data_IF_681483475679
#
_entry.id   IF_681483475679
#
_cell.length_a   1.000
_cell.length_b   1.000
_cell.length_c   1.000
_cell.angle_alpha   90.00
_cell.angle_beta   90.00
_cell.angle_gamma   90.00
#
_symmetry.space_group_name_H-M   'P 1'
#
loop_
_entity.id
_entity.type
_entity.pdbx_description
1 polymer ?
#
# COMPACT_ATOMS: atom_id res chain seq x y z
N UNK A 1 37.51 7.27 12.98
CA UNK A 1 36.55 6.26 13.74
C UNK A 1 34.94 6.60 14.75
N UNK A 2 35.14 8.40 15.02
CA UNK A 2 33.90 9.01 15.20
C UNK A 2 32.52 8.73 14.29
N UNK A 3 32.72 8.74 12.93
CA UNK A 3 31.72 8.20 12.02
C UNK A 3 31.23 6.79 12.08
N UNK A 4 31.97 6.21 12.65
CA UNK A 4 31.66 4.69 12.25
C UNK A 4 30.89 4.40 13.43
N UNK A 5 30.79 5.02 14.53
CA UNK A 5 30.05 4.62 16.36
C UNK A 5 28.83 5.42 16.35
N UNK A 6 28.80 6.55 15.44
CA UNK A 6 26.95 7.38 15.22
C UNK A 6 26.43 6.06 14.69
N UNK A 7 26.51 5.47 13.37
CA UNK A 7 25.99 5.22 12.61
C UNK A 7 25.65 3.69 13.44
N UNK A 8 26.49 3.05 13.81
CA UNK A 8 26.36 1.96 14.54
C UNK A 8 25.17 2.23 15.28
N UNK A 9 24.98 3.02 16.96
CA UNK A 9 24.12 3.22 17.60
C UNK A 9 22.50 3.30 17.07
N UNK A 10 22.45 4.21 15.89
CA UNK A 10 21.23 4.72 15.10
C UNK A 10 20.82 3.48 14.48
N UNK A 11 21.45 2.46 13.99
CA UNK A 11 21.39 1.49 13.35
C UNK A 11 20.90 0.27 14.70
N UNK A 12 21.31 0.42 15.61
CA UNK A 12 20.93 -0.47 16.80
C UNK A 12 19.25 -0.14 17.59
N UNK A 13 19.22 1.45 17.46
CA UNK A 13 17.81 1.97 18.09
C UNK A 13 16.56 1.93 16.48
N UNK A 14 17.28 1.99 15.63
CA UNK A 14 16.02 1.40 14.81
C UNK A 14 15.32 0.61 14.59
N UNK A 15 16.34 -0.82 14.94
CA UNK A 15 15.64 -1.96 15.23
C UNK A 15 15.19 -2.52 16.38
N UNK A 16 15.14 -1.52 17.99
CA UNK A 16 14.59 -2.24 18.53
C UNK A 16 13.26 -1.29 18.73
N UNK A 17 12.76 -0.59 17.59
CA UNK A 17 11.21 0.29 17.80
C UNK A 17 10.45 -0.79 16.63
N UNK A 18 10.44 -1.88 15.83
CA UNK A 18 9.88 -2.41 15.27
C UNK A 18 9.06 -3.69 15.99
N UNK A 19 9.87 -3.42 17.53
CA UNK A 19 9.47 -5.26 18.28
C UNK A 19 8.11 -4.73 19.13
N UNK A 20 8.29 -3.72 19.40
CA UNK A 20 6.48 -3.00 20.35
C UNK A 20 5.61 -2.90 19.88
N UNK A 21 5.00 -3.82 18.87
CA UNK A 21 3.41 -3.91 18.50
C UNK A 21 2.98 -5.01 18.26
N UNK A 22 2.15 -5.73 19.34
CA UNK A 22 1.21 -6.42 19.40
C UNK A 22 0.97 -7.99 18.53
N UNK A 23 1.58 -9.31 19.78
CA UNK A 23 0.40 -10.22 19.30
C UNK A 23 0.79 -11.38 18.74
N UNK A 24 1.95 -12.04 19.03
CA UNK A 24 1.73 -13.65 18.40
C UNK A 24 2.40 -14.23 17.59
N UNK A 25 3.37 -14.78 17.31
CA UNK A 25 3.52 -16.25 16.38
C UNK A 25 4.78 -16.48 17.07
N UNK A 26 5.00 -17.77 17.47
CA UNK A 26 6.01 -18.22 18.02
C UNK A 26 7.81 -18.05 17.37
N UNK A 27 7.40 -17.91 16.19
CA UNK A 27 8.96 -17.57 15.31
C UNK A 27 9.31 -16.33 16.03
N UNK A 28 9.12 -15.45 16.06
CA UNK A 28 9.49 -14.03 16.18
C UNK A 28 10.08 -14.06 17.57
N UNK A 29 10.05 -15.02 19.12
CA UNK A 29 10.13 -15.66 20.09
C UNK A 29 11.73 -16.22 19.65
N UNK A 30 11.67 -17.06 18.92
CA UNK A 30 12.88 -17.66 19.27
C UNK A 30 13.84 -16.37 18.29
N UNK A 31 13.47 -16.15 17.45
CA UNK A 31 14.51 -15.27 16.61
C UNK A 31 14.85 -14.13 17.83
N UNK A 32 14.08 -13.58 18.66
CA UNK A 32 14.13 -12.77 19.80
C UNK A 32 15.23 -13.62 20.74
N UNK A 33 14.65 -14.50 20.88
CA UNK A 33 15.78 -15.33 21.60
C UNK A 33 17.25 -15.68 21.45
N UNK A 34 17.46 -16.04 20.35
CA UNK A 34 18.71 -16.02 19.63
C UNK A 34 19.49 -14.89 19.17
N UNK A 35 18.42 -13.82 18.99
CA UNK A 35 19.37 -12.63 18.99
C UNK A 35 19.90 -11.71 20.43
N UNK A 36 19.17 -12.12 21.53
CA UNK A 36 19.50 -12.20 23.05
C UNK A 36 20.86 -12.70 23.50
N UNK A 37 20.34 -13.81 23.25
CA UNK A 37 21.94 -14.67 22.89
C UNK A 37 23.08 -14.16 22.01
N UNK A 38 23.02 -14.06 21.24
CA UNK A 38 24.10 -13.65 19.90
C UNK A 38 24.43 -12.20 21.14
N UNK A 39 24.03 -11.37 21.31
CA UNK A 39 24.26 -9.96 22.02
C UNK A 39 25.05 -10.47 23.60
N UNK A 40 24.53 -11.23 24.11
CA UNK A 40 25.55 -11.79 25.33
C UNK A 40 26.80 -12.30 25.00
N UNK A 41 26.29 -13.54 24.28
CA UNK A 41 28.05 -13.81 23.66
C UNK A 41 29.23 -12.84 23.46
N UNK A 42 28.85 -11.68 22.20
CA UNK A 42 29.93 -10.66 22.57
C UNK A 42 29.79 -9.63 23.27
N UNK A 43 29.46 -10.06 24.63
CA UNK A 43 29.58 -9.21 25.98
C UNK A 43 30.18 -10.04 26.61
N UNK A 44 30.67 -11.36 26.51
CA UNK A 44 30.99 -12.12 27.60
C UNK A 44 32.29 -12.37 26.29
N UNK A 45 32.67 -11.97 25.08
CA UNK A 45 33.67 -12.13 24.49
C UNK A 45 34.48 -10.96 24.42
N UNK A 46 34.07 -9.96 24.84
CA UNK A 46 34.68 -8.87 25.27
C UNK A 46 35.24 -8.39 26.69
N UNK A 47 34.49 -9.17 27.35
CA UNK A 47 35.17 -10.12 28.69
C UNK A 47 36.21 -10.51 28.84
N UNK A 48 36.17 -11.36 27.76
CA UNK A 48 37.64 -12.69 27.59
C UNK A 48 38.81 -11.94 26.90
N UNK A 49 38.34 -10.89 26.25
CA UNK A 49 39.61 -10.04 25.42
C UNK A 49 39.97 -9.24 26.09
N UNK A 50 39.67 -9.23 27.96
CA UNK A 50 40.70 -8.40 29.09
C UNK A 50 40.93 -7.26 29.17
N UNK A 51 39.01 -6.37 28.93
CA UNK A 51 39.17 -5.09 30.07
C UNK A 51 38.39 -5.12 31.05
N UNK A 52 39.56 -4.81 32.42
CA UNK A 52 39.37 -4.66 33.00
C UNK A 52 39.67 -3.58 33.79
N UNK A 53 38.67 -2.15 34.67
CA UNK A 53 39.53 -0.96 34.81
C UNK A 53 40.34 -1.36 36.01
N UNK A 54 41.50 -0.95 36.48
CA UNK A 54 42.34 -1.08 37.55
C UNK A 54 43.22 0.35 37.39
N UNK A 55 42.72 0.79 39.09
CA UNK A 55 44.07 2.17 39.63
C UNK A 55 45.52 1.81 39.21
N UNK A 56 46.23 2.77 39.94
CA UNK A 56 47.28 3.51 39.68
C UNK A 56 48.65 3.45 39.95
N UNK A 57 49.87 3.34 39.24
CA UNK A 57 51.15 2.82 39.83
C UNK A 57 52.31 3.93 38.37
N UNK A 58 52.61 4.64 39.29
CA UNK A 58 53.44 5.66 38.57
C UNK A 58 55.07 5.37 37.88
N UNK A 59 55.47 6.13 36.68
CA UNK A 59 56.40 7.24 36.60
C UNK A 59 56.78 7.28 35.02
N UNK A 60 56.60 8.60 35.63
CA UNK A 60 57.76 9.27 34.78
C UNK A 60 58.13 9.08 33.10
N UNK A 61 57.75 10.22 31.87
CA UNK A 61 58.47 11.40 31.16
C UNK A 61 57.55 11.86 30.20
N UNK A 62 58.12 13.04 29.69
CA UNK A 62 57.43 14.32 29.72
C UNK A 62 56.12 14.48 28.85
N UNK A 63 55.30 15.66 28.95
CA UNK A 63 54.11 15.58 28.53
C UNK A 63 54.10 16.19 27.25
N UNK A 64 53.81 15.90 26.23
CA UNK A 64 53.26 16.85 25.29
C UNK A 64 51.90 17.49 25.87
N UNK A 65 51.88 18.88 26.31
CA UNK A 65 50.49 19.73 26.12
C UNK A 65 49.47 19.09 25.22
N UNK A 66 48.93 18.07 25.22
CA UNK A 66 47.44 17.82 24.61
C UNK A 66 46.50 19.40 25.13
N UNK A 67 46.07 20.24 24.09
CA UNK A 67 45.23 20.66 25.03
C UNK A 67 44.18 20.39 25.26
N UNK A 68 43.53 20.97 26.82
CA UNK A 68 42.77 20.87 27.35
C UNK A 68 41.07 20.60 27.09
N UNK A 69 40.69 19.50 27.08
CA UNK A 69 39.04 19.72 26.02
C UNK A 69 38.40 20.94 26.47
N UNK A 70 38.14 21.74 24.95
CA UNK A 70 37.93 22.97 25.52
C UNK A 70 36.40 22.60 25.82
N UNK A 71 35.32 23.23 26.74
CA UNK A 71 34.08 23.35 27.28
C UNK A 71 33.24 22.42 26.74
N UNK A 72 32.56 22.00 27.43
CA UNK A 72 31.54 21.86 27.76
C UNK A 72 30.20 21.64 26.43
N UNK A 73 29.80 20.65 26.79
CA UNK A 73 28.66 20.10 25.29
C UNK A 73 27.73 20.41 27.22
N UNK A 74 27.37 21.63 27.67
CA UNK A 74 26.27 21.48 28.83
C UNK A 74 24.70 21.93 28.31
N UNK A 75 24.58 21.70 26.86
CA UNK A 75 23.68 21.97 26.56
C UNK A 75 22.06 21.03 26.47
N UNK A 76 20.61 20.95 27.05
CA UNK A 76 19.82 20.62 26.63
C UNK A 76 20.42 19.97 25.32
N UNK A 77 19.81 18.34 24.80
CA UNK A 77 19.45 17.92 23.52
C UNK A 77 18.04 17.75 22.86
N UNK A 78 18.27 18.57 21.85
CA UNK A 78 16.39 18.44 21.34
C UNK A 78 16.73 17.35 20.01
N UNK A 79 15.29 16.63 19.57
CA UNK A 79 15.60 15.42 19.09
C UNK A 79 14.12 15.96 18.51
N UNK A 80 14.48 15.98 16.99
CA UNK A 80 13.18 16.09 16.28
C UNK A 80 13.07 14.90 15.06
N UNK A 81 12.50 13.94 15.23
CA UNK A 81 11.52 13.02 14.81
C UNK A 81 10.12 13.03 13.68
N UNK A 82 10.35 12.57 12.32
CA UNK A 82 9.43 12.88 11.15
C UNK A 82 9.33 14.59 10.91
N UNK A 83 10.46 15.07 11.68
CA UNK A 83 10.54 16.67 11.25
C UNK A 83 11.74 17.27 11.65
N UNK A 84 11.93 18.60 11.56
CA UNK A 84 13.02 19.46 11.41
C UNK A 84 13.37 21.18 11.87
N UNK A 85 14.25 20.96 12.68
CA UNK A 85 13.91 22.32 13.64
C UNK A 85 15.38 23.48 12.47
N UNK A 86 15.12 24.50 11.79
CA UNK A 86 16.23 24.93 10.63
C UNK A 86 16.62 23.90 9.78
N UNK A 87 16.04 23.07 9.49
CA UNK A 87 16.34 22.28 8.93
C UNK A 87 17.31 20.80 9.54
N UNK A 88 17.69 20.61 10.63
CA UNK A 88 18.71 19.75 10.84
C UNK A 88 17.21 18.94 12.33
N UNK A 89 17.66 18.02 12.30
CA UNK A 89 17.16 16.36 13.37
C UNK A 89 17.49 16.79 14.45
N UNK A 90 18.58 17.39 15.34
CA UNK A 90 18.80 17.39 16.11
C UNK A 90 20.01 18.80 16.80
N UNK A 91 19.72 19.10 17.75
CA UNK A 91 20.37 20.43 18.13
C UNK A 91 20.38 20.58 19.96
N UNK A 92 21.19 21.39 20.37
CA UNK A 92 21.69 21.03 21.96
C UNK A 92 20.85 23.05 22.07
N UNK A 93 20.16 23.05 23.37
CA UNK A 93 19.99 24.68 23.68
C UNK A 93 20.26 24.98 25.10
N UNK A 94 20.89 26.28 25.54
CA UNK A 94 20.89 26.47 26.91
C UNK A 94 19.70 27.01 27.42
N UNK A 95 19.19 26.21 28.33
CA UNK A 95 17.89 26.17 29.13
C UNK A 95 16.84 26.61 28.25
N UNK A 96 15.96 26.81 28.46
CA UNK A 96 14.16 27.03 28.04
C UNK A 96 14.41 27.98 26.77
N UNK A 97 14.13 27.63 25.39
CA UNK A 97 14.40 28.30 24.38
C UNK A 97 12.62 27.61 23.42
N UNK A 98 11.95 28.61 22.79
CA UNK A 98 11.03 28.98 21.83
C UNK A 98 11.54 27.94 20.23
N UNK A 99 11.20 27.08 19.74
CA UNK A 99 11.87 26.38 18.50
C UNK A 99 10.54 26.20 17.72
N UNK A 100 10.17 25.82 16.64
CA UNK A 100 9.44 25.63 15.47
C UNK A 100 9.99 24.65 14.87
N UNK A 101 9.07 23.29 15.11
CA UNK A 101 9.57 22.08 14.30
C UNK A 101 8.92 22.20 12.98
N UNK A 102 9.04 21.76 12.00
CA UNK A 102 8.85 21.62 10.74
C UNK A 102 8.52 19.84 10.18
N UNK A 103 7.04 19.86 9.64
CA UNK A 103 7.09 17.95 10.00
C UNK A 103 7.64 17.64 8.24
N UNK A 104 8.38 16.52 8.36
CA UNK A 104 9.07 16.15 7.04
C UNK A 104 8.29 15.14 6.16
N UNK A 105 7.07 15.59 5.92
CA UNK A 105 5.65 15.15 5.02
C UNK A 105 6.10 14.14 3.56
N UNK A 106 6.31 12.85 3.54
CA UNK A 106 5.88 12.25 2.34
C UNK A 106 4.65 12.46 1.63
N UNK A 107 5.23 11.95 0.73
CA UNK A 107 3.95 11.91 -0.31
C UNK A 107 2.77 11.33 -0.53
N UNK A 108 1.03 11.75 0.07
CA UNK A 108 0.40 11.04 0.12
C UNK A 108 0.19 10.91 1.93
N UNK A 109 0.97 11.36 2.33
CA UNK A 109 0.70 11.64 4.05
C UNK A 109 0.26 13.54 4.21
N UNK A 110 -0.24 13.32 5.25
CA UNK A 110 -0.51 15.10 6.33
C UNK A 110 -0.07 14.65 7.23
N UNK A 111 0.22 15.51 8.48
CA UNK A 111 0.21 15.57 9.72
C UNK A 111 -1.12 15.43 10.82
N UNK A 112 -1.18 13.72 11.00
CA UNK A 112 -2.21 13.24 12.35
C UNK A 112 -2.26 14.33 13.51
N UNK A 113 -1.00 14.42 14.37
CA UNK A 113 -0.36 15.63 15.14
C UNK A 113 0.64 15.34 15.64
N UNK A 114 0.89 16.42 16.45
CA UNK A 114 2.16 16.39 17.15
C UNK A 114 2.67 15.57 18.19
N UNK A 115 4.00 15.30 18.63
CA UNK A 115 4.08 14.76 20.15
C UNK A 115 5.54 15.34 20.92
N UNK A 116 4.93 15.59 21.46
CA UNK A 116 5.94 16.57 22.82
C UNK A 116 6.62 15.45 24.08
N UNK A 117 7.83 14.88 23.60
CA UNK A 117 8.08 14.23 24.86
C UNK A 117 7.61 12.83 25.35
N UNK A 118 6.77 12.32 24.26
CA UNK A 118 5.62 11.37 24.25
C UNK A 118 4.38 12.25 24.82
N UNK A 119 4.27 13.13 24.60
CA UNK A 119 2.56 13.54 25.00
C UNK A 119 2.16 13.82 23.72
N UNK A 120 0.76 13.63 23.13
CA UNK A 120 0.40 14.08 22.16
C UNK A 120 -0.63 15.74 22.15
N UNK A 121 -0.35 16.69 21.36
CA UNK A 121 -0.76 17.67 20.70
C UNK A 121 -1.79 17.90 19.47
N UNK A 122 -2.93 18.19 19.43
CA UNK A 122 -3.94 17.69 18.95
C UNK A 122 -4.71 19.43 18.45
N UNK A 123 -3.94 20.16 18.96
CA UNK A 123 -4.92 21.46 18.54
C UNK A 123 -4.55 22.43 17.44
N UNK A 124 -3.27 21.69 17.12
CA UNK A 124 -2.75 22.57 15.19
C UNK A 124 -2.29 20.95 14.58
N UNK A 125 -3.22 20.70 13.35
CA UNK A 125 -2.95 19.74 12.37
C UNK A 125 -1.71 20.54 11.44
N UNK A 126 -1.08 21.23 11.47
CA UNK A 126 -0.18 22.45 10.78
C UNK A 126 0.59 21.60 10.74
N UNK A 127 1.98 21.51 9.51
CA UNK A 127 2.96 21.19 9.32
C UNK A 127 4.22 22.01 9.77
N UNK A 128 4.03 22.99 10.60
CA UNK A 128 4.62 23.43 11.71
C UNK A 128 4.05 22.98 13.25
N UNK A 129 5.11 23.27 14.07
CA UNK A 129 4.70 23.30 15.33
C UNK A 129 5.25 24.01 16.32
N UNK A 130 4.65 25.23 17.14
CA UNK A 130 5.76 26.03 17.75
C UNK A 130 5.52 25.03 19.21
N UNK A 131 6.63 25.28 20.22
CA UNK A 131 6.93 24.63 21.24
C UNK A 131 8.29 25.42 22.11
N UNK A 132 8.14 25.22 23.43
CA UNK A 132 9.31 25.47 24.15
C UNK A 132 9.85 24.53 25.01
N UNK A 133 10.82 24.34 24.87
CA UNK A 133 12.17 22.98 25.04
C UNK A 133 12.28 23.51 26.92
N UNK A 134 12.13 21.98 27.18
CA UNK A 134 12.74 22.41 28.65
C UNK A 134 13.29 20.99 29.16
N UNK A 135 14.75 20.88 29.32
CA UNK A 135 15.61 19.70 29.36
C UNK A 135 15.51 19.14 27.85
N UNK A 136 15.86 18.31 27.79
CA UNK A 136 16.16 17.21 26.94
C UNK A 136 14.97 17.11 26.39
N UNK A 137 15.13 17.42 25.20
CA UNK A 137 13.57 17.27 24.40
C UNK A 137 13.11 16.31 22.94
N UNK A 138 12.10 15.89 23.18
CA UNK A 138 11.78 15.43 21.93
C UNK A 138 10.46 15.92 20.90
N UNK A 139 10.67 16.34 19.83
CA UNK A 139 9.51 16.71 18.62
C UNK A 139 9.64 16.11 17.49
N UNK A 140 8.02 15.20 17.58
CA UNK A 140 7.65 14.14 16.98
C UNK A 140 6.05 14.73 15.80
N UNK A 141 6.72 14.45 14.43
CA UNK A 141 5.03 14.80 13.64
C UNK A 141 4.68 13.40 13.43
N UNK A 142 3.45 13.19 13.96
CA UNK A 142 2.67 11.81 13.36
C UNK A 142 1.80 12.33 12.42
N UNK A 143 2.11 10.72 11.27
CA UNK A 143 1.76 11.31 10.36
C UNK A 143 0.54 10.22 10.14
N UNK A 144 -0.17 10.54 8.92
CA UNK A 144 -1.56 9.88 8.60
C UNK A 144 -1.29 10.36 7.21
N UNK A 145 -2.21 8.73 6.49
CA UNK A 145 -3.11 9.29 5.12
C UNK A 145 -3.38 10.38 5.03
N UNK A 146 -3.02 10.88 3.76
CA UNK A 146 -4.10 12.16 3.26
C UNK A 146 -5.55 12.19 2.98
N UNK A 147 -6.37 12.85 3.89
CA UNK A 147 -7.78 12.53 3.48
C UNK A 147 -7.94 13.00 2.27
N UNK A 148 -8.38 11.93 1.03
CA UNK A 148 -8.87 11.81 -0.20
C UNK A 148 -9.42 10.83 -0.42
N UNK A 149 -10.30 11.20 -0.89
CA UNK A 149 -11.37 10.32 -1.40
C UNK A 149 -10.52 9.95 -2.97
N UNK A 150 -10.69 8.43 -3.34
CA UNK A 150 -10.43 7.91 -4.97
C UNK A 150 -12.04 7.49 -5.25
N UNK A 151 -11.87 7.18 -6.86
CA UNK A 151 -12.95 6.23 -7.42
C UNK A 151 -12.30 5.71 -8.70
N UNK A 152 -12.36 4.27 -8.61
CA UNK A 152 -11.37 3.38 -10.16
C UNK A 152 -12.60 2.70 -10.46
N UNK A 153 -12.68 2.87 -11.87
CA UNK A 153 -13.97 2.40 -12.54
C UNK A 153 -15.59 2.88 -12.32
N UNK A 154 -15.13 4.00 -11.48
CA UNK A 154 -16.64 4.86 -10.82
C UNK A 154 -16.20 5.98 -11.05
N UNK A 155 -16.89 6.85 -10.38
CA UNK A 155 -17.03 8.50 -10.78
C UNK A 155 -18.25 8.96 -9.66
N UNK A 156 -17.44 9.68 -9.09
CA UNK A 156 -17.84 10.79 -7.57
C UNK A 156 -19.05 12.28 -8.19
N UNK A 157 -19.98 12.45 -8.06
CA UNK A 157 -20.16 13.74 -7.81
C UNK A 157 -20.99 14.47 -6.10
N UNK A 158 -20.65 15.44 -6.16
CA UNK A 158 -21.33 16.62 -5.04
C UNK A 158 -22.97 16.00 -4.88
N UNK A 159 -23.74 16.52 -3.82
CA UNK A 159 -24.74 16.26 -3.73
C UNK A 159 -25.27 17.63 -4.05
N UNK A 160 -26.73 18.09 -4.24
CA UNK A 160 -27.61 18.86 -4.29
C UNK A 160 -28.29 19.27 -2.78
N UNK A 161 -28.90 20.16 -2.25
CA UNK A 161 -29.87 20.60 -1.17
C UNK A 161 -30.73 19.29 -1.26
N UNK A 162 -31.31 18.54 -2.04
CA UNK A 162 -31.48 17.61 -2.19
C UNK A 162 -31.34 16.13 -1.71
N UNK A 163 -30.16 16.42 -1.63
CA UNK A 163 -29.10 14.96 -1.79
C UNK A 163 -29.49 14.40 -2.81
N UNK A 164 -29.47 15.13 -4.23
CA UNK A 164 -29.17 14.43 -5.71
C UNK A 164 -28.11 14.60 -5.76
N UNK A 165 -27.32 14.18 -6.98
CA UNK A 165 -25.85 14.45 -7.25
C UNK A 165 -26.49 14.92 -8.47
N UNK A 166 -25.32 15.79 -8.22
CA UNK A 166 -25.18 17.46 -9.31
C UNK A 166 -23.53 17.83 -9.57
N UNK A 167 -23.16 18.65 -10.30
CA UNK A 167 -22.53 18.96 -10.69
C UNK A 167 -21.30 17.45 -11.58
N UNK A 168 -20.12 18.63 -11.97
CA UNK A 168 -19.25 17.61 -12.55
C UNK A 168 -18.68 16.55 -12.11
N UNK A 169 -18.33 15.76 -12.81
CA UNK A 169 -18.10 14.33 -12.41
C UNK A 169 -16.30 14.38 -11.99
N UNK A 170 -16.04 13.98 -10.67
CA UNK A 170 -14.40 13.26 -10.17
C UNK A 170 -13.84 12.04 -10.05
N UNK A 171 -13.05 11.81 -10.37
CA UNK A 171 -12.85 10.67 -9.36
C UNK A 171 -11.48 10.96 -8.46
N UNK A 172 -11.26 11.56 -8.00
CA UNK A 172 -10.29 12.02 -6.92
C UNK A 172 -10.79 13.37 -6.13
N UNK A 173 -10.70 13.55 -4.75
CA UNK A 173 -11.07 15.00 -4.16
C UNK A 173 -9.71 14.61 -2.52
N UNK A 174 -9.32 15.64 -2.66
CA UNK A 174 -8.76 15.82 -1.32
C UNK A 174 -9.58 16.93 -0.09
N UNK A 175 -9.68 16.29 0.94
CA UNK A 175 -10.29 17.86 1.56
C UNK A 175 -9.26 17.33 3.14
N UNK A 176 -8.26 18.16 3.38
CA UNK A 176 -7.50 18.62 4.28
C UNK A 176 -7.64 19.89 4.46
N UNK A 177 -8.21 20.68 3.87
CA UNK A 177 -8.69 22.28 3.78
C UNK A 177 -9.68 22.25 3.59
N UNK A 178 -10.97 23.62 3.94
CA UNK A 178 -11.39 24.28 3.94
C UNK A 178 -12.05 24.31 2.37
N UNK A 179 -13.19 23.74 2.17
CA UNK A 179 -13.22 24.29 0.39
C UNK A 179 -14.74 24.59 0.12
N UNK A 180 -15.03 25.51 -0.99
CA UNK A 180 -16.51 25.67 -1.03
C UNK A 180 -17.20 24.57 -2.44
N UNK A 181 -18.43 23.88 -1.65
CA UNK A 181 -19.08 22.67 -2.23
C UNK A 181 -19.37 23.69 -3.55
N UNK A 182 -19.06 22.75 -4.61
CA UNK A 182 -19.76 24.10 -6.20
C UNK A 182 -20.66 23.54 -6.71
N UNK A 183 -21.60 23.10 -5.96
CA UNK A 183 -22.86 22.61 -6.28
C UNK A 183 -23.72 23.61 -5.34
N UNK A 184 -23.97 23.58 -3.77
CA UNK A 184 -24.28 24.64 -2.98
C UNK A 184 -23.51 25.71 -2.60
N UNK A 185 -22.29 26.33 -3.35
CA UNK A 185 -21.53 27.19 -2.81
C UNK A 185 -21.48 27.66 -0.97
N UNK A 186 -21.75 26.22 -0.61
CA UNK A 186 -21.29 26.39 1.03
C UNK A 186 -19.91 26.38 1.15
N UNK A 187 -19.58 26.97 2.38
CA UNK A 187 -18.16 27.05 2.70
C UNK A 187 -18.32 25.52 3.82
N UNK A 188 -17.40 24.32 3.25
CA UNK A 188 -17.55 23.23 3.68
C UNK A 188 -16.28 23.26 5.08
N UNK A 189 -16.47 23.01 6.08
CA UNK A 189 -14.87 22.22 6.95
C UNK A 189 -14.34 21.88 5.94
N UNK A 190 -13.09 21.57 6.40
CA UNK A 190 -11.68 20.26 6.24
C UNK A 190 -12.01 19.50 7.08
N UNK A 191 -11.27 18.37 6.53
CA UNK A 191 -11.45 16.84 7.34
C UNK A 191 -12.39 15.70 7.01
N UNK A 192 -13.81 16.73 5.87
CA UNK A 192 -15.03 15.60 5.62
C UNK A 192 -15.23 16.21 4.15
N UNK A 193 -16.03 14.96 3.46
CA UNK A 193 -17.21 14.92 2.76
C UNK A 193 -18.03 14.46 2.42
N UNK A 194 -18.85 14.65 1.77
CA UNK A 194 -20.03 14.15 1.23
C UNK A 194 -20.32 14.01 -0.17
N UNK A 195 -20.33 12.53 -0.79
CA UNK A 195 -20.72 12.49 -2.14
C UNK A 195 -21.69 11.08 -2.86
N UNK A 196 -21.94 11.11 -3.72
CA UNK A 196 -22.24 10.16 -4.73
C UNK A 196 -21.27 9.47 -5.62
N UNK A 197 -21.05 7.94 -4.92
CA UNK A 197 -20.34 7.22 -6.13
C UNK A 197 -20.91 6.60 -7.10
N UNK A 198 -20.36 6.50 -8.36
CA UNK A 198 -21.89 6.14 -9.25
C UNK A 198 -20.74 4.97 -10.21
N UNK A 199 -20.92 3.78 -10.54
CA UNK A 199 -19.99 2.50 -11.43
C UNK A 199 -20.35 3.88 -12.72
N UNK A 200 -18.91 3.15 -13.27
CA UNK A 200 -19.03 3.89 -14.87
C UNK A 200 -19.21 2.24 -15.28
N UNK A 201 -20.09 1.42 -16.11
CA UNK A 201 -20.23 0.39 -16.72
C UNK A 201 -20.43 0.83 -18.34
N UNK A 202 -19.38 0.00 -19.07
CA UNK A 202 -19.32 -0.07 -20.06
C UNK A 202 -20.51 -1.15 -20.65
N UNK A 203 -21.08 -0.93 -22.06
CA UNK A 203 -22.01 -1.74 -22.74
C UNK A 203 -21.90 -3.38 -23.03
N UNK A 204 -22.39 -4.26 -21.74
CA UNK A 204 -22.44 -5.67 -21.53
C UNK A 204 -21.59 -5.63 -20.72
N UNK A 205 -21.50 -5.26 -19.54
CA UNK A 205 -21.21 -5.13 -18.48
C UNK A 205 -22.11 -4.68 -17.42
N UNK A 206 -22.25 -5.65 -16.33
CA UNK A 206 -22.58 -5.32 -15.27
C UNK A 206 -21.70 -5.05 -13.99
N UNK A 207 -22.25 -4.10 -12.76
CA UNK A 207 -21.43 -4.85 -11.55
C UNK A 207 -21.18 -6.19 -10.66
N UNK A 208 -19.76 -6.42 -10.75
CA UNK A 208 -20.02 -7.70 -10.09
C UNK A 208 -20.03 -7.59 -8.22
N UNK A 209 -19.05 -6.73 -7.54
CA UNK A 209 -19.09 -5.88 -6.37
C UNK A 209 -18.10 -4.77 -6.40
N UNK A 210 -17.99 -4.36 -5.44
CA UNK A 210 -17.55 -2.89 -4.87
C UNK A 210 -15.99 -3.36 -4.29
N UNK A 211 -14.93 -2.65 -4.77
CA UNK A 211 -13.89 -2.73 -3.42
C UNK A 211 -13.64 -1.71 -2.79
N UNK A 212 -13.60 -0.99 -0.87
CA UNK A 212 -13.70 -0.40 -0.29
C UNK A 212 -12.60 -0.42 0.16
N UNK A 213 -11.14 0.34 0.05
CA UNK A 213 -9.83 0.35 0.57
C UNK A 213 -9.41 -1.33 0.08
N UNK A 214 -9.46 -1.94 -0.87
CA UNK A 214 -9.40 -3.14 -1.53
C UNK A 214 -9.83 -4.35 -0.92
N UNK A 215 -11.02 -3.86 -0.08
CA UNK A 215 -11.78 -4.88 0.29
C UNK A 215 -13.42 -5.43 -0.18
N UNK A 216 -13.36 -6.78 -0.52
CA UNK A 216 -14.62 -6.78 -1.53
C UNK A 216 -16.05 -6.85 -0.67
N UNK A 217 -16.68 -6.03 -1.05
CA UNK A 217 -18.39 -6.02 -0.84
C UNK A 217 -19.58 -6.16 -1.81
N UNK A 218 -19.90 -7.71 -1.58
CA UNK A 218 -21.23 -8.22 -2.05
C UNK A 218 -22.32 -7.79 -1.67
N UNK A 219 -22.91 -6.96 -2.55
CA UNK A 219 -24.39 -6.44 -2.07
C UNK A 219 -25.57 -7.84 -2.51
N UNK A 220 -26.91 -7.79 -1.86
CA UNK A 220 -27.77 -8.73 -2.24
C UNK A 220 -28.96 -8.44 -3.27
N UNK A 221 -28.48 -7.47 -3.96
CA UNK A 221 -29.14 -6.42 -5.31
C UNK A 221 -27.69 -6.14 -5.87
N UNK A 222 -27.80 -6.10 -7.32
CA UNK A 222 -26.72 -4.92 -7.88
C UNK A 222 -26.94 -3.52 -7.71
N UNK A 223 -25.75 -3.10 -6.79
CA UNK A 223 -25.45 -0.85 -6.27
C UNK A 223 -24.83 -0.77 -7.27
N UNK A 224 -25.55 -0.38 -8.63
CA UNK A 224 -24.81 0.58 -9.10
C UNK A 224 -24.45 2.41 -8.78
N UNK A 225 -24.72 2.67 -7.73
CA UNK A 225 -24.50 4.01 -7.37
C UNK A 225 -25.03 3.59 -5.89
N UNK A 226 -23.81 4.73 -5.20
CA UNK A 226 -24.66 4.80 -3.31
C UNK A 226 -23.78 6.31 -2.87
N UNK A 227 -24.60 6.68 -2.19
CA UNK A 227 -24.09 7.83 -1.49
C UNK A 227 -23.29 7.42 0.19
N UNK A 228 -22.33 8.49 0.36
CA UNK A 228 -21.52 8.75 1.14
C UNK A 228 -21.34 9.85 1.82
N UNK A 229 -22.13 9.87 3.15
CA UNK A 229 -21.74 11.06 3.86
C UNK A 229 -21.03 10.98 5.21
N UNK A 230 -20.09 12.16 5.14
CA UNK A 230 -19.25 12.76 6.02
C UNK A 230 -17.90 11.64 6.58
N UNK A 231 -17.67 10.85 5.45
CA UNK A 231 -16.47 10.51 4.99
C UNK A 231 -14.90 11.15 5.62
N UNK A 232 -14.19 10.95 6.37
CA UNK A 232 -13.41 11.66 7.13
C UNK A 232 -12.27 10.76 7.41
N UNK A 233 -12.39 9.59 6.60
CA UNK A 233 -10.62 9.18 6.43
C UNK A 233 -10.39 8.74 4.44
N UNK A 234 -9.03 8.49 4.87
CA UNK A 234 -8.91 8.16 3.35
C UNK A 234 -9.62 6.64 2.81
N UNK A 235 -10.02 7.02 1.63
CA UNK A 235 -10.96 5.68 1.26
C UNK A 235 -10.71 5.73 -0.33
N UNK A 236 -10.67 4.53 -1.03
CA UNK A 236 -10.52 4.25 -2.43
C UNK A 236 -11.78 3.25 -2.83
N UNK A 237 -12.58 3.42 -3.56
CA UNK A 237 -13.56 3.43 -3.87
C UNK A 237 -13.45 2.51 -5.68
N UNK A 238 -13.55 0.95 -5.53
CA UNK A 238 -13.02 0.87 -7.29
C UNK A 238 -14.57 -0.43 -7.09
N UNK A 239 -15.18 0.03 -8.50
CA UNK A 239 -16.17 -1.28 -8.75
C UNK A 239 -15.08 -2.23 -10.11
N UNK A 240 -15.60 -3.54 -9.47
CA UNK A 240 -15.12 -4.62 -10.16
C UNK A 240 -16.86 -5.42 -11.50
N UNK A 241 -16.25 -5.19 -12.23
CA UNK A 241 -17.42 -5.73 -13.73
C UNK A 241 -17.10 -6.84 -13.71
N UNK A 242 -18.72 -7.50 -14.21
CA UNK A 242 -18.52 -8.84 -14.82
C UNK A 242 -18.99 -8.51 -16.13
N UNK A 243 -18.52 -9.62 -17.14
CA UNK A 243 -19.75 -9.43 -18.43
C UNK A 243 -20.99 -9.92 -18.25
N UNK A 244 -21.94 -8.73 -18.92
CA UNK A 244 -23.41 -9.54 -18.20
C UNK A 244 -23.47 -10.55 -19.30
N UNK A 245 -24.15 -11.73 -18.74
CA UNK A 245 -24.47 -12.99 -18.98
C UNK A 245 -25.28 -12.71 -20.08
N UNK A 246 -25.14 -13.28 -21.54
CA UNK A 246 -25.93 -13.17 -22.09
C UNK A 246 -27.38 -13.97 -21.69
N UNK A 247 -28.59 -13.30 -21.56
CA UNK A 247 -30.17 -13.86 -21.93
C UNK A 247 -30.35 -15.31 -22.15
N UNK A 248 -30.26 -16.37 -20.95
CA UNK A 248 -30.46 -17.55 -21.14
C UNK A 248 -31.36 -17.81 -21.97
N UNK A 249 -31.31 -17.88 -23.93
CA UNK A 249 -32.09 -18.28 -24.53
C UNK A 249 -32.75 -19.95 -23.73
N UNK A 250 -33.46 -19.68 -23.33
CA UNK A 250 -34.42 -21.76 -23.27
C UNK A 250 -34.57 -21.67 -24.82
N UNK A 251 -33.99 -23.02 -25.77
CA UNK A 251 -34.10 -22.88 -26.45
C UNK A 251 -35.40 -23.57 -27.01
N UNK A 252 -36.22 -22.36 -27.51
CA UNK A 252 -37.75 -22.34 -28.41
C UNK A 252 -37.38 -23.14 -29.56
N UNK A 253 -38.13 -24.50 -29.37
CA UNK A 253 -37.66 -25.73 -30.33
C UNK A 253 -38.23 -25.31 -31.76
N UNK A 254 -36.92 -25.07 -32.51
CA UNK A 254 -36.61 -24.48 -34.04
C UNK A 254 -37.45 -25.18 -34.94
N UNK A 255 -38.45 -25.11 -35.44
CA UNK A 255 -39.14 -26.36 -36.92
C UNK A 255 -37.70 -26.57 -37.82
N UNK A 256 -37.74 -27.47 -38.26
CA UNK A 256 -36.74 -28.34 -39.55
C UNK A 256 -36.36 -26.78 -40.68
N UNK A 257 -35.24 -27.43 -41.27
CA UNK A 257 -34.91 -26.08 -41.82
C UNK A 257 -35.23 -26.01 -43.69
N UNK A 258 -35.69 -24.61 -44.01
CA UNK A 258 -35.98 -24.63 -45.28
C UNK A 258 -34.74 -24.01 -46.33
N UNK A 259 -34.54 -24.49 -47.49
CA UNK A 259 -32.88 -23.67 -47.76
C UNK A 259 -33.18 -22.60 -48.71
N UNK A 260 -32.59 -21.66 -48.32
CA UNK A 260 -31.59 -20.93 -49.13
C UNK A 260 -32.43 -19.74 -50.05
N UNK A 261 -31.95 -18.75 -50.56
CA UNK A 261 -31.28 -18.34 -51.54
C UNK A 261 -29.72 -16.85 -50.72
N UNK A 262 -29.49 -16.91 -51.08
CA UNK A 262 -27.67 -16.53 -51.10
C UNK A 262 -27.95 -15.05 -51.82
N UNK A 263 -27.06 -13.79 -50.73
CA UNK A 263 -27.08 -12.50 -51.84
C UNK A 263 -25.96 -11.96 -50.50
N UNK A 264 -24.92 -11.49 -51.90
CA UNK A 264 -23.32 -10.98 -51.57
C UNK A 264 -23.25 -9.61 -50.43
N UNK A 265 -21.68 -9.19 -50.64
CA UNK A 265 -21.28 -8.38 -49.37
C UNK A 265 -21.59 -7.07 -49.58
N UNK A 266 -21.47 -5.82 -49.05
CA UNK A 266 -21.50 -4.66 -49.24
C UNK A 266 -20.30 -3.47 -48.26
N UNK A 267 -19.25 -3.30 -49.09
CA UNK A 267 -18.30 -2.94 -48.41
C UNK A 267 -18.36 -1.91 -47.79
N UNK A 268 -17.21 -1.47 -46.44
CA UNK A 268 -16.86 -0.27 -46.13
C UNK A 268 -16.15 0.64 -46.63
N UNK A 269 -16.83 1.90 -46.57
CA UNK A 269 -15.09 2.79 -47.00
C UNK A 269 -15.21 3.90 -45.83
N UNK A 270 -14.00 4.27 -45.68
CA UNK A 270 -13.97 5.14 -44.23
C UNK A 270 -12.96 6.33 -44.45
N UNK A 271 -13.95 7.57 -44.07
CA UNK A 271 -12.63 8.55 -43.72
C UNK A 271 -13.52 9.78 -43.03
N UNK A 272 -13.03 10.86 -42.09
CA UNK A 272 -11.68 11.21 -41.50
C UNK A 272 -11.96 12.10 -40.40
N UNK A 273 -12.21 12.37 -39.49
CA UNK A 273 -11.26 13.96 -38.62
C UNK A 273 -10.72 13.64 -37.28
N UNK A 274 -9.66 14.11 -37.42
CA UNK A 274 -8.45 13.81 -36.19
C UNK A 274 -8.83 15.08 -35.10
N UNK A 275 -8.91 14.28 -33.54
CA UNK A 275 -8.42 15.00 -32.12
C UNK A 275 -7.85 14.03 -31.74
N UNK A 276 -6.46 14.62 -31.24
CA UNK A 276 -5.97 13.52 -30.52
C UNK A 276 -6.25 13.64 -29.12
N UNK A 277 -7.25 12.64 -28.46
CA UNK A 277 -7.86 12.06 -27.20
C UNK A 277 -7.15 11.08 -27.15
N UNK A 278 -5.70 11.04 -26.26
CA UNK A 278 -5.53 9.49 -25.73
C UNK A 278 -6.54 8.94 -25.03
N UNK A 279 -6.78 8.57 -25.66
CA UNK A 279 -8.35 7.17 -25.05
C UNK A 279 -6.81 6.09 -24.14
N UNK A 280 -7.10 5.63 -22.96
CA UNK A 280 -5.99 4.47 -22.52
C UNK A 280 -6.51 3.08 -23.78
N UNK A 281 -5.33 2.48 -24.45
CA UNK A 281 -5.99 1.32 -25.02
C UNK A 281 -6.55 0.03 -24.37
N UNK A 282 -7.23 0.04 -25.03
CA UNK A 282 -8.43 -0.97 -24.10
C UNK A 282 -7.13 -2.51 -23.67
N UNK A 283 -7.07 -2.55 -22.26
CA UNK A 283 -6.46 -3.55 -21.70
C UNK A 283 -6.93 -5.28 -22.05
N UNK A 284 -6.71 -5.88 -23.04
CA UNK A 284 -7.35 -6.84 -23.13
C UNK A 284 -6.97 -8.12 -21.66
N UNK A 285 -8.03 -8.43 -20.78
CA UNK A 285 -7.78 -9.33 -20.80
C UNK A 285 -8.74 -10.84 -20.49
N UNK A 286 -7.79 -11.58 -20.21
CA UNK A 286 -7.80 -12.85 -20.42
C UNK A 286 -8.22 -14.10 -18.85
N UNK A 287 -9.40 -14.93 -19.13
CA UNK A 287 -9.44 -16.05 -18.41
C UNK A 287 -8.70 -16.76 -17.45
N UNK A 288 -8.34 -16.92 -16.40
CA UNK A 288 -7.28 -17.69 -15.92
C UNK A 288 -8.28 -18.82 -14.73
N UNK A 289 -8.36 -20.06 -15.04
CA UNK A 289 -8.94 -21.18 -14.49
C UNK A 289 -7.67 -22.09 -13.78
N UNK A 290 -7.72 -22.49 -12.73
CA UNK A 290 -7.00 -23.45 -11.79
C UNK A 290 -7.53 -24.75 -11.24
N UNK A 291 -7.79 -26.03 -11.31
CA UNK A 291 -8.38 -27.13 -11.24
C UNK A 291 -7.13 -27.93 -10.44
N UNK A 292 -7.19 -28.30 -8.98
CA UNK A 292 -6.44 -28.65 -8.28
C UNK A 292 -5.20 -28.11 -7.75
N UNK A 293 -4.94 -26.46 -7.65
CA UNK A 293 -4.25 -25.68 -7.65
C UNK A 293 -4.53 -24.40 -7.74
N UNK A 294 -3.73 -23.56 -7.40
CA UNK A 294 -3.96 -22.22 -7.40
C UNK A 294 -3.08 -20.93 -8.29
N UNK A 295 -3.33 -19.88 -8.26
CA UNK A 295 -2.35 -18.90 -9.30
C UNK A 295 -2.63 -17.28 -8.15
N UNK A 296 -1.23 -16.51 -8.05
CA UNK A 296 -0.93 -15.50 -8.00
C UNK A 296 -0.43 -14.40 -8.71
N UNK A 297 -0.72 -13.46 -8.77
CA UNK A 297 -0.24 -12.23 -9.68
C UNK A 297 -1.28 -12.13 -10.77
N UNK A 298 -1.43 -10.08 -11.35
CA UNK A 298 -2.23 -9.59 -11.55
C UNK A 298 -3.43 -9.60 -10.47
N UNK A 299 -2.93 -9.09 -9.27
CA UNK A 299 -3.87 -8.53 -8.25
C UNK A 299 -4.36 -9.89 -7.18
N UNK A 300 -4.27 -10.90 -7.88
CA UNK A 300 -4.57 -12.14 -7.24
C UNK A 300 -3.61 -12.60 -6.24
N UNK A 301 -3.96 -13.34 -5.30
CA UNK A 301 -3.40 -14.16 -4.36
C UNK A 301 -3.69 -15.49 -3.88
N UNK A 302 -3.01 -16.59 -4.72
CA UNK A 302 -3.82 -18.21 -4.41
C UNK A 302 -5.21 -18.24 -4.89
N UNK A 303 -5.30 -17.84 -6.11
CA UNK A 303 -7.05 -17.56 -6.48
C UNK A 303 -6.97 -18.84 -7.29
N UNK A 304 -8.16 -19.64 -7.42
CA UNK A 304 -8.75 -20.87 -8.05
C UNK A 304 -8.88 -20.39 -9.47
N UNK A 305 -9.39 -19.11 -10.07
CA UNK A 305 -10.01 -18.49 -11.39
C UNK A 305 -10.14 -16.94 -10.76
N UNK A 306 -9.72 -16.23 -12.24
CA UNK A 306 -9.45 -14.68 -12.40
C UNK A 306 -9.51 -14.50 -13.64
N UNK A 307 -9.38 -13.25 -13.55
CA UNK A 307 -9.18 -12.08 -15.05
C UNK A 307 -8.15 -11.47 -15.51
N UNK A 308 -7.04 -11.73 -15.67
CA UNK A 308 -5.71 -10.78 -15.54
C UNK A 308 -5.96 -9.91 -17.12
N UNK A 309 -5.21 -8.89 -16.66
CA UNK A 309 -4.32 -7.66 -18.15
C UNK A 309 -3.75 -9.25 -18.97
N UNK A 310 -3.79 -8.87 -20.56
CA UNK A 310 -3.15 -9.43 -21.34
C UNK A 310 -1.38 -8.94 -21.09
N UNK A 311 -0.08 -10.36 -21.34
CA UNK A 311 1.23 -10.28 -20.76
C UNK A 311 1.38 -9.94 -19.31
N UNK A 312 0.35 -10.57 -18.25
CA UNK A 312 0.19 -10.12 -16.79
C UNK A 312 0.98 -11.91 -16.39
N UNK A 313 2.38 -11.89 -15.63
CA UNK A 313 2.90 -13.12 -15.38
C UNK A 313 2.26 -13.43 -14.01
N UNK A 314 1.85 -14.27 -14.12
CA UNK A 314 0.83 -15.46 -12.83
C UNK A 314 2.27 -16.61 -12.48
N UNK A 315 2.12 -16.74 -11.35
CA UNK A 315 2.48 -17.96 -10.55
C UNK A 315 1.74 -19.27 -9.98
N UNK A 316 1.77 -20.28 -10.96
CA UNK A 316 0.53 -21.05 -10.72
C UNK A 316 1.44 -22.43 -9.71
N UNK A 317 0.25 -22.56 -8.94
CA UNK A 317 1.07 -23.20 -7.58
C UNK A 317 -0.23 -24.28 -7.30
N UNK A 318 0.28 -25.59 -6.45
CA UNK A 318 -0.15 -26.50 -5.69
C UNK A 318 0.02 -27.05 -4.46
N UNK A 319 -1.10 -27.19 -3.17
CA UNK A 319 -0.91 -27.62 -2.15
C UNK A 319 -0.47 -29.09 -2.16
N UNK A 320 -0.90 -29.86 -2.69
CA UNK A 320 -0.84 -31.44 -3.05
C UNK A 320 0.56 -31.98 -2.57
N UNK A 321 0.94 -32.50 -1.41
CA UNK A 321 2.20 -33.07 -0.75
C UNK A 321 2.67 -34.06 -1.27
N UNK A 322 2.35 -34.64 -2.14
CA UNK A 322 2.82 -36.16 -2.83
C UNK A 322 3.14 -35.45 -4.42
N UNK A 323 3.88 -36.02 -4.84
CA UNK A 323 4.12 -36.24 -6.39
C UNK A 323 2.77 -36.19 -7.43
N UNK A 324 2.92 -35.22 -8.65
CA UNK A 324 1.83 -34.77 -9.38
C UNK A 324 2.39 -34.94 -10.59
N UNK A 325 0.97 -34.34 -11.65
CA UNK A 325 1.70 -34.03 -13.13
C UNK A 325 0.10 -32.80 -13.28
N UNK A 326 1.47 -31.79 -14.33
CA UNK A 326 0.41 -30.49 -14.39
C UNK A 326 0.02 -31.01 -15.85
N UNK A 327 -1.29 -30.51 -15.97
CA UNK A 327 -2.22 -30.12 -17.32
C UNK A 327 -2.87 -28.71 -17.92
N UNK A 328 -2.78 -28.68 -19.10
CA UNK A 328 -3.36 -26.96 -19.37
C UNK A 328 -2.51 -26.35 -20.32
N UNK A 329 -2.90 -25.22 -19.80
CA UNK A 329 -2.40 -24.33 -20.81
C UNK A 329 -0.92 -23.81 -20.98
N UNK A 330 0.34 -24.66 -20.70
CA UNK A 330 1.86 -24.12 -20.42
C UNK A 330 1.97 -24.73 -21.71
N UNK A 331 3.46 -24.19 -21.77
CA UNK A 331 4.17 -24.55 -23.24
C UNK A 331 4.95 -25.97 -22.30
N UNK A 332 4.46 -26.86 -23.59
CA UNK A 332 5.19 -28.31 -23.64
C UNK A 332 6.48 -28.59 -23.91
N UNK A 333 7.37 -28.82 -22.73
CA UNK A 333 8.57 -28.94 -22.62
C UNK A 333 9.69 -27.79 -22.16
N UNK A 334 8.36 -26.52 -22.06
CA UNK A 334 8.96 -25.40 -20.79
C UNK A 334 9.30 -25.70 -19.18
N UNK A 335 8.72 -26.88 -19.37
CA UNK A 335 9.18 -27.64 -17.72
C UNK A 335 9.67 -29.00 -18.22
N UNK A 336 10.76 -29.41 -18.28
CA UNK A 336 10.68 -31.00 -18.35
C UNK A 336 9.74 -31.75 -17.22
N UNK A 337 9.38 -32.81 -17.53
CA UNK A 337 8.09 -33.39 -16.80
C UNK A 337 8.65 -34.19 -15.81
N UNK A 338 9.17 -33.40 -14.98
CA UNK A 338 9.87 -33.81 -13.44
C UNK A 338 8.80 -33.93 -12.85
N UNK A 339 8.22 -35.19 -12.24
CA UNK A 339 7.70 -35.57 -11.15
C UNK A 339 7.71 -34.39 -9.94
N UNK A 340 7.23 -33.74 -9.50
CA UNK A 340 7.85 -32.69 -8.28
C UNK A 340 7.58 -30.97 -8.28
N UNK A 341 7.33 -30.21 -9.60
CA UNK A 341 7.33 -29.24 -9.54
C UNK A 341 6.24 -28.68 -9.11
N UNK A 342 6.27 -28.02 -8.25
CA UNK A 342 5.07 -27.45 -7.19
C UNK A 342 4.35 -26.16 -7.56
N UNK A 343 5.28 -25.24 -8.40
CA UNK A 343 4.57 -24.01 -8.76
C UNK A 343 5.32 -23.72 -9.62
N UNK A 344 4.62 -22.85 -10.95
CA UNK A 344 5.74 -21.96 -12.42
C UNK A 344 4.95 -21.00 -12.75
N UNK A 345 5.62 -20.43 -13.10
CA UNK A 345 5.15 -19.12 -13.86
C UNK A 345 4.66 -19.07 -14.96
N UNK A 346 3.63 -18.10 -15.52
CA UNK A 346 3.43 -18.21 -17.09
C UNK A 346 2.70 -16.72 -17.15
N UNK A 347 3.14 -16.38 -18.78
CA UNK A 347 2.53 -14.98 -19.42
C UNK A 347 1.00 -15.23 -19.64
N UNK A 348 0.12 -14.77 -19.43
CA UNK A 348 -1.00 -15.15 -19.73
C UNK A 348 -1.48 -14.30 -21.11
N UNK A 349 -1.52 -14.59 -22.49
CA UNK A 349 -1.86 -13.89 -23.55
C UNK A 349 -3.31 -14.69 -24.41
N UNK A 350 -3.54 -15.56 -23.44
CA UNK A 350 -4.73 -16.01 -24.33
C UNK A 350 -5.85 -16.24 -22.82
N UNK A 351 -7.22 -16.73 -22.68
CA UNK A 351 -7.63 -17.67 -22.05
C UNK A 351 -7.07 -19.12 -21.86
N UNK A 352 -6.52 -19.52 -20.52
CA UNK A 352 -5.52 -20.12 -20.08
C UNK A 352 -6.25 -21.43 -19.19
N UNK A 353 -6.13 -22.28 -18.84
CA UNK A 353 -6.64 -23.25 -17.63
C UNK A 353 -5.51 -24.27 -17.06
N UNK A 354 -5.38 -24.52 -16.05
CA UNK A 354 -4.55 -25.51 -15.32
C UNK A 354 -5.29 -26.47 -14.69
N UNK A 355 -4.49 -27.63 -14.50
CA UNK A 355 -4.65 -28.68 -13.61
C UNK A 355 -3.58 -29.28 -13.00
N UNK A 356 -3.71 -29.49 -11.37
CA UNK A 356 -2.90 -30.11 -11.40
C UNK A 356 -3.11 -31.61 -10.48
N UNK A 357 -2.67 -32.68 -11.38
CA UNK A 357 -3.45 -34.06 -10.48
C UNK A 357 -2.05 -35.29 -9.77
N UNK A 358 -2.39 -35.59 -8.39
CA UNK A 358 -1.69 -36.15 -7.19
C UNK A 358 -1.56 -37.77 -8.45
N UNK A 359 -0.38 -37.94 -8.17
CA UNK A 359 -0.12 -39.74 -8.02
C UNK A 359 -0.40 -40.31 -7.13
N UNK A 360 -1.96 -41.08 -7.28
CA UNK A 360 -2.65 -42.09 -6.02
C UNK A 360 -1.38 -43.74 -6.45
N UNK A 361 -0.64 -43.59 -5.40
CA UNK A 361 -0.06 -45.40 -4.98
C UNK A 361 -1.21 -45.59 -4.69
#
# INVERSE_FOLDING_TARGET
MRRTFAVLLVALLLFCLTACQSGGNNVELEAMKKQMQMMQQQLDEAKQAGYNPSAPAAASTPEPTLPAPTEDESGDLVLALHSTIDGETSLFTDGATELVATAVIPKGMAVDYWELNGEPYYEDMEDTFLFTTQGNTVVDAKLRPERKVTAINAEMQFLDEKNKPKGDAFTEFVFEEDYENPVTKEAMPSGWITVNVEAVIPRGYDVDYWLINGVPYYYSRTVRSFKMYDLNEATEYEVVLKKESAPSSTPKPTPKPTPKPTQAPIYYEPDPESTPNSTPEPVTYYSVSCTQCTFSGGGYSGATSGSVPAGTRITVSTSWQSEGWWEGSYVAGAFGVDSGVKSFSYTVNSDCSFAHYGIVN
#
